data_IF_074733842518
#
_entry.id   IF_074733842518
#
_cell.length_a   1.000
_cell.length_b   1.000
_cell.length_c   1.000
_cell.angle_alpha   90.00
_cell.angle_beta   90.00
_cell.angle_gamma   90.00
#
_symmetry.space_group_name_H-M   'P 1'
#
loop_
_entity.id
_entity.type
_entity.pdbx_description
1 polymer ?
#
# COMPACT_ATOMS: atom_id res chain seq x y z
N UNK A 1 -30.81 -31.01 24.76
CA UNK A 1 -29.51 -30.75 24.76
C UNK A 1 -29.48 -29.38 25.80
N UNK A 2 -29.52 -29.79 27.42
CA UNK A 2 -29.49 -28.47 28.23
C UNK A 2 -27.74 -28.42 28.21
N UNK A 3 -27.75 -27.34 27.69
CA UNK A 3 -26.40 -27.07 27.89
C UNK A 3 -26.08 -26.15 29.15
N UNK A 4 -25.04 -27.20 29.98
CA UNK A 4 -24.63 -26.62 31.40
C UNK A 4 -24.59 -25.17 31.34
N UNK A 5 -25.05 -24.69 32.69
CA UNK A 5 -24.29 -23.28 33.11
C UNK A 5 -23.13 -22.96 32.49
N UNK A 6 -23.14 -21.64 32.09
CA UNK A 6 -21.52 -21.31 32.09
C UNK A 6 -20.87 -21.07 33.27
N UNK A 7 -19.46 -20.85 33.49
CA UNK A 7 -19.09 -20.57 33.89
C UNK A 7 -19.08 -18.96 34.17
N UNK A 8 -19.32 -18.19 35.43
CA UNK A 8 -19.87 -17.15 35.68
C UNK A 8 -18.82 -16.17 35.15
N UNK A 9 -17.45 -15.81 35.05
CA UNK A 9 -16.85 -15.32 34.77
C UNK A 9 -17.34 -15.04 33.14
N UNK A 10 -17.43 -16.07 32.25
CA UNK A 10 -17.87 -16.00 30.84
C UNK A 10 -19.42 -15.57 30.83
N UNK A 11 -20.03 -16.19 31.68
CA UNK A 11 -21.38 -15.07 31.67
C UNK A 11 -21.49 -13.48 31.93
N UNK A 12 -20.53 -13.10 32.74
CA UNK A 12 -19.93 -11.67 33.25
C UNK A 12 -19.24 -11.29 31.92
N UNK A 13 -18.81 -11.51 31.14
CA UNK A 13 -18.10 -10.78 29.91
C UNK A 13 -18.83 -10.80 28.90
N UNK A 14 -19.88 -11.61 28.31
CA UNK A 14 -21.07 -11.73 27.19
C UNK A 14 -22.39 -11.00 27.83
N UNK A 15 -22.40 -10.73 29.59
CA UNK A 15 -23.21 -9.68 29.64
C UNK A 15 -23.16 -8.25 29.26
N UNK A 16 -21.53 -8.24 29.65
CA UNK A 16 -20.81 -7.04 29.57
C UNK A 16 -19.65 -6.45 28.39
N UNK A 17 -19.81 -7.09 27.50
CA UNK A 17 -18.31 -7.64 26.85
C UNK A 17 -17.51 -6.13 27.15
N UNK A 18 -16.04 -6.16 27.38
CA UNK A 18 -14.80 -5.19 27.22
C UNK A 18 -14.95 -4.64 25.94
N UNK A 19 -14.93 -3.16 26.35
CA UNK A 19 -15.36 -2.02 24.87
C UNK A 19 -14.08 -2.37 23.93
N UNK A 20 -12.97 -3.16 23.98
CA UNK A 20 -12.37 -3.44 23.21
C UNK A 20 -12.66 -4.39 22.02
N UNK A 21 -13.55 -5.15 22.31
CA UNK A 21 -14.03 -6.26 21.33
C UNK A 21 -15.45 -6.10 20.90
N UNK A 22 -15.95 -4.28 21.24
CA UNK A 22 -16.78 -3.07 20.40
C UNK A 22 -16.58 -3.57 18.76
N UNK A 23 -17.42 -3.45 18.00
CA UNK A 23 -17.64 -3.38 16.42
C UNK A 23 -16.72 -2.56 16.38
N UNK A 24 -15.81 -2.90 14.54
CA UNK A 24 -14.66 -1.89 14.42
C UNK A 24 -15.05 -1.19 13.39
N UNK A 25 -15.39 0.09 13.11
CA UNK A 25 -15.97 0.96 12.41
C UNK A 25 -15.00 1.35 11.22
N UNK A 26 -15.08 1.88 9.77
CA UNK A 26 -14.33 2.39 8.91
C UNK A 26 -15.55 3.62 9.04
N UNK A 27 -14.18 4.76 9.66
CA UNK A 27 -14.69 5.95 9.45
C UNK A 27 -14.06 7.05 8.62
N UNK A 28 -14.85 7.56 7.28
CA UNK A 28 -14.46 8.26 6.17
C UNK A 28 -14.21 9.62 6.54
N UNK A 29 -13.12 10.42 6.55
CA UNK A 29 -12.82 11.83 6.29
C UNK A 29 -12.27 12.23 5.41
N UNK A 30 -13.37 11.88 3.98
CA UNK A 30 -13.69 12.86 2.72
C UNK A 30 -15.21 12.90 2.47
N UNK A 31 -14.81 13.95 1.05
CA UNK A 31 -16.38 14.07 0.96
C UNK A 31 -17.10 15.46 1.01
N UNK A 32 -16.53 15.89 2.03
CA UNK A 32 -16.70 17.34 2.60
C UNK A 32 -15.22 18.20 3.53
N UNK A 33 -15.29 19.38 3.48
CA UNK A 33 -14.60 19.79 4.69
C UNK A 33 -14.63 19.46 6.10
N UNK A 34 -13.51 18.94 6.69
CA UNK A 34 -13.45 18.50 7.90
C UNK A 34 -13.72 19.83 8.94
N UNK A 35 -14.43 19.39 9.70
CA UNK A 35 -15.02 19.99 10.95
C UNK A 35 -14.73 19.80 12.47
N UNK A 36 -13.68 19.95 13.01
CA UNK A 36 -13.53 19.63 14.56
C UNK A 36 -14.93 19.52 15.20
N UNK A 37 -16.26 20.34 15.41
CA UNK A 37 -16.89 20.14 16.10
C UNK A 37 -18.30 18.91 15.40
N UNK A 38 -18.41 18.84 14.03
CA UNK A 38 -19.07 17.71 13.81
C UNK A 38 -18.19 16.43 14.00
N UNK A 39 -16.81 16.19 14.02
CA UNK A 39 -16.09 15.75 13.96
C UNK A 39 -16.44 14.92 15.50
N UNK A 40 -16.31 15.85 16.53
CA UNK A 40 -16.50 15.36 17.88
C UNK A 40 -18.15 14.63 17.77
N UNK A 41 -19.13 15.29 17.69
CA UNK A 41 -20.20 15.10 17.59
C UNK A 41 -20.47 13.12 16.76
N UNK A 42 -19.62 13.16 15.78
CA UNK A 42 -19.50 11.94 15.35
C UNK A 42 -19.25 10.91 16.52
N UNK A 43 -17.42 10.80 16.94
CA UNK A 43 -17.14 10.39 18.23
C UNK A 43 -18.36 9.84 19.18
N UNK A 44 -19.10 10.98 19.63
CA UNK A 44 -19.84 10.56 20.40
C UNK A 44 -21.08 9.56 20.13
N UNK A 45 -21.41 10.06 18.55
CA UNK A 45 -22.65 8.97 18.51
C UNK A 45 -21.87 7.36 18.04
N UNK A 46 -20.98 7.30 17.69
CA UNK A 46 -19.99 5.92 17.79
C UNK A 46 -20.23 5.46 18.95
N UNK A 47 -19.95 6.18 20.25
CA UNK A 47 -19.65 5.90 21.89
C UNK A 47 -21.25 5.17 21.97
N UNK A 48 -22.10 6.03 21.62
CA UNK A 48 -23.95 6.15 21.92
C UNK A 48 -24.22 5.08 21.59
N UNK A 49 -23.36 4.47 20.19
CA UNK A 49 -23.88 3.15 19.34
C UNK A 49 -23.47 2.03 20.05
N UNK A 50 -22.41 2.09 20.95
CA UNK A 50 -21.45 1.64 21.52
C UNK A 50 -20.09 0.98 20.48
N UNK A 51 -19.70 1.12 19.66
CA UNK A 51 -18.73 1.44 18.87
C UNK A 51 -17.49 2.12 19.40
N UNK A 52 -16.48 1.64 19.79
CA UNK A 52 -15.58 1.73 20.60
C UNK A 52 -14.40 1.67 19.68
N UNK A 53 -13.63 1.14 18.38
CA UNK A 53 -12.98 0.71 17.98
C UNK A 53 -13.41 1.84 16.22
N UNK A 54 -12.66 2.50 15.88
CA UNK A 54 -12.34 3.37 14.60
C UNK A 54 -11.28 3.32 13.87
N UNK A 55 -11.10 2.98 12.64
CA UNK A 55 -10.10 3.06 11.65
C UNK A 55 -10.64 4.29 10.88
N UNK A 56 -9.81 5.23 11.08
CA UNK A 56 -9.62 6.35 10.27
C UNK A 56 -9.23 5.90 8.75
N UNK A 57 -9.82 6.08 8.15
CA UNK A 57 -9.38 6.05 6.31
C UNK A 57 -10.01 7.53 5.42
N UNK A 58 -9.48 7.93 4.52
CA UNK A 58 -9.46 8.49 3.70
C UNK A 58 -10.02 7.96 2.54
N UNK A 59 -10.76 8.39 1.58
CA UNK A 59 -11.36 7.53 0.30
C UNK A 59 -10.40 8.29 -0.94
N UNK A 60 -10.65 9.43 -1.12
CA UNK A 60 -10.21 10.52 -1.99
C UNK A 60 -8.87 11.79 -1.48
N UNK A 61 -8.11 10.87 -0.86
CA UNK A 61 -7.18 12.16 -0.22
C UNK A 61 -6.26 13.20 -1.17
N UNK A 62 -6.22 12.75 -2.70
CA UNK A 62 -5.24 13.83 -3.53
C UNK A 62 -5.90 14.13 -4.77
N UNK A 63 -7.55 13.91 -5.08
CA UNK A 63 -8.28 14.09 -5.63
C UNK A 63 -9.60 13.30 -5.97
N UNK A 64 -10.01 13.65 -7.24
CA UNK A 64 -11.41 13.37 -7.12
C UNK A 64 -11.66 11.91 -7.50
N UNK A 65 -11.93 11.00 -6.75
CA UNK A 65 -11.74 9.27 -6.44
C UNK A 65 -12.94 8.87 -5.98
N UNK A 66 -13.37 8.21 -6.76
CA UNK A 66 -14.88 6.87 -6.47
C UNK A 66 -16.06 8.11 -6.12
N UNK A 67 -16.16 8.85 -6.53
CA UNK A 67 -17.33 10.36 -7.03
C UNK A 67 -16.78 10.79 -5.70
N UNK A 68 -16.23 10.95 -5.11
CA UNK A 68 -15.82 12.06 -3.64
C UNK A 68 -14.89 13.11 -4.15
N UNK A 69 -14.63 14.20 -3.96
CA UNK A 69 -14.11 15.24 -4.00
C UNK A 69 -12.82 15.49 -2.96
N UNK A 70 -11.13 16.33 -3.70
CA UNK A 70 -10.19 15.59 -2.76
C UNK A 70 -10.28 15.94 -1.32
N UNK A 71 -9.95 15.61 -0.23
CA UNK A 71 -9.84 15.48 1.33
C UNK A 71 -9.45 17.26 1.67
N UNK A 72 -10.76 17.82 2.50
CA UNK A 72 -10.66 19.45 2.71
C UNK A 72 -10.27 18.99 4.19
N UNK A 73 -9.34 19.66 5.26
CA UNK A 73 -7.78 20.25 4.40
C UNK A 73 -7.16 18.78 3.58
N UNK A 74 -6.27 19.47 2.95
CA UNK A 74 -5.95 18.37 2.36
C UNK A 74 -4.66 17.34 2.86
N UNK A 75 -5.17 16.00 2.79
CA UNK A 75 -4.75 15.02 3.54
C UNK A 75 -3.05 15.11 3.47
N UNK A 76 -2.49 14.92 5.16
CA UNK A 76 -1.70 15.37 6.12
C UNK A 76 -1.19 16.20 5.59
N UNK A 77 -1.98 17.75 5.57
CA UNK A 77 -1.39 18.77 6.10
C UNK A 77 -1.52 19.49 6.70
N UNK A 78 -0.63 20.10 7.06
CA UNK A 78 -0.22 20.41 8.89
C UNK A 78 -1.81 21.17 9.82
N UNK A 79 -2.99 21.56 9.15
CA UNK A 79 -4.47 21.36 9.29
C UNK A 79 -5.26 20.48 9.47
N UNK A 80 -5.02 19.29 8.68
CA UNK A 80 -5.42 18.10 8.59
C UNK A 80 -4.48 17.10 10.22
N UNK A 81 -3.42 17.45 10.31
CA UNK A 81 -2.80 16.75 11.47
C UNK A 81 -3.36 17.33 13.08
N UNK A 82 -3.47 18.66 12.76
CA UNK A 82 -4.58 19.42 14.05
C UNK A 82 -5.48 19.10 14.53
N UNK A 83 -6.33 19.03 13.36
CA UNK A 83 -7.52 18.31 13.72
C UNK A 83 -7.77 16.78 14.21
N UNK A 84 -6.50 16.26 13.62
CA UNK A 84 -6.43 14.63 13.71
C UNK A 84 -5.73 14.74 15.51
N UNK A 85 -4.87 15.67 16.18
CA UNK A 85 -4.60 15.63 16.85
C UNK A 85 -5.51 16.15 17.97
N UNK A 86 -6.71 17.15 17.92
CA UNK A 86 -7.63 17.08 18.44
C UNK A 86 -9.13 16.12 18.31
N UNK A 87 -8.87 15.09 18.21
CA UNK A 87 -9.81 14.01 17.62
C UNK A 87 -9.36 12.79 18.73
N UNK A 88 -8.00 13.19 18.50
CA UNK A 88 -7.10 12.05 19.45
C UNK A 88 -7.33 12.46 20.95
N UNK A 89 -7.49 13.01 21.10
CA UNK A 89 -7.70 14.35 22.76
C UNK A 89 -9.80 13.43 22.64
N UNK A 90 -10.30 14.03 21.83
CA UNK A 90 -11.53 13.36 21.90
C UNK A 90 -12.11 11.84 22.34
N UNK A 91 -11.35 11.23 21.68
CA UNK A 91 -11.36 9.90 21.89
C UNK A 91 -10.65 9.12 23.02
N UNK A 92 -9.70 9.35 23.05
CA UNK A 92 -9.47 9.34 24.56
C UNK A 92 -10.75 9.75 25.70
N UNK A 93 -10.78 11.09 26.27
CA UNK A 93 -11.94 11.68 26.87
C UNK A 93 -13.47 10.41 26.61
N UNK A 94 -14.08 9.90 25.59
CA UNK A 94 -14.27 8.75 24.98
C UNK A 94 -14.87 7.44 25.47
N UNK A 95 -12.97 7.37 25.54
CA UNK A 95 -12.67 5.73 25.61
C UNK A 95 -12.88 5.16 24.54
N UNK A 96 -12.78 5.60 23.14
CA UNK A 96 -13.05 5.37 21.94
C UNK A 96 -11.45 4.92 21.39
N UNK A 97 -10.94 4.10 20.35
CA UNK A 97 -9.62 3.92 20.35
C UNK A 97 -9.82 4.27 18.63
N UNK A 98 -8.86 4.58 17.78
CA UNK A 98 -8.62 5.23 16.72
C UNK A 98 -7.08 4.19 16.16
N UNK A 99 -7.50 3.63 15.13
CA UNK A 99 -6.52 3.28 14.47
C UNK A 99 -6.32 4.19 13.12
N UNK A 100 -4.80 4.26 12.66
CA UNK A 100 -4.76 5.31 11.67
C UNK A 100 -4.25 4.74 10.54
N UNK A 101 -5.20 4.35 9.27
CA UNK A 101 -4.52 4.09 7.71
C UNK A 101 -3.79 4.74 7.13
N UNK A 102 -2.42 4.37 6.79
CA UNK A 102 -1.30 5.78 6.52
C UNK A 102 -1.75 5.71 5.07
N UNK A 103 -2.85 5.34 4.59
CA UNK A 103 -2.86 5.25 2.60
C UNK A 103 -2.03 4.32 1.78
N UNK A 104 -1.07 3.54 2.53
CA UNK A 104 -0.36 2.77 1.72
C UNK A 104 -0.75 1.80 1.36
N UNK A 105 -1.17 1.75 -0.11
CA UNK A 105 -1.43 0.56 -0.82
C UNK A 105 -3.29 0.62 -1.30
N UNK A 106 -3.73 1.52 -0.72
CA UNK A 106 -5.36 1.71 -0.66
C UNK A 106 -5.71 2.85 -0.66
N UNK A 107 -6.17 3.89 -2.02
CA UNK A 107 -6.89 5.03 -2.20
C UNK A 107 -5.57 5.96 -2.68
N UNK A 108 -6.27 6.76 -3.72
CA UNK A 108 -5.33 7.73 -4.30
C UNK A 108 -4.70 8.70 -3.59
N UNK A 109 -3.79 8.62 -2.14
CA UNK A 109 -3.39 9.46 -2.03
C UNK A 109 -1.58 9.48 -2.40
N UNK A 110 -1.10 8.90 -3.36
CA UNK A 110 -0.52 9.33 -4.02
C UNK A 110 0.93 9.46 -3.18
N UNK A 111 1.11 8.98 -2.43
CA UNK A 111 2.63 9.31 -1.25
C UNK A 111 3.57 9.10 -1.90
N UNK A 112 3.23 7.47 -2.22
CA UNK A 112 4.62 5.96 -2.64
C UNK A 112 4.83 6.96 -4.19
N UNK A 113 4.00 7.60 -4.97
CA UNK A 113 4.38 7.86 -6.56
C UNK A 113 5.23 9.25 -6.20
N UNK A 114 4.60 10.24 -5.40
CA UNK A 114 5.23 11.48 -5.34
C UNK A 114 6.99 10.72 -4.66
N UNK A 115 6.92 9.93 -4.03
CA UNK A 115 8.16 9.77 -3.47
C UNK A 115 8.82 9.59 -4.51
N UNK A 116 8.89 8.38 -5.60
CA UNK A 116 9.42 8.13 -6.42
C UNK A 116 9.98 9.06 -7.34
N UNK A 117 8.75 10.18 -7.92
CA UNK A 117 9.41 11.19 -8.53
C UNK A 117 10.36 12.05 -7.60
N UNK A 118 10.48 12.54 -6.36
CA UNK A 118 11.25 13.33 -5.83
C UNK A 118 12.60 12.64 -5.56
N UNK A 119 12.26 10.87 -5.26
CA UNK A 119 13.67 10.34 -4.96
C UNK A 119 14.06 8.66 -5.90
N UNK A 120 13.94 8.56 -7.17
CA UNK A 120 14.08 7.78 -8.21
C UNK A 120 14.46 6.48 -7.63
N UNK A 121 15.29 6.30 -6.61
CA UNK A 121 15.64 5.67 -5.61
C UNK A 121 15.28 4.67 -5.00
N UNK A 122 14.27 5.37 -4.86
CA UNK A 122 12.71 4.68 -4.07
C UNK A 122 12.45 3.65 -4.71
N UNK A 123 12.26 3.84 -6.01
CA UNK A 123 11.33 3.15 -7.18
C UNK A 123 11.71 1.72 -6.70
N UNK A 124 10.59 0.85 -6.92
CA UNK A 124 10.42 -1.18 -6.87
C UNK A 124 11.19 -0.94 -7.96
N UNK A 125 11.80 -2.03 -8.45
CA UNK A 125 12.90 -2.90 -9.04
C UNK A 125 12.40 -4.52 -9.87
N UNK A 126 12.44 -4.18 -10.89
CA UNK A 126 12.23 -5.60 -11.35
C UNK A 126 13.47 -6.33 -12.04
N UNK A 127 13.84 -7.47 -11.97
CA UNK A 127 14.69 -8.34 -12.45
C UNK A 127 13.52 -8.93 -13.58
N UNK A 128 14.11 -8.54 -15.06
CA UNK A 128 13.69 -8.78 -16.59
C UNK A 128 14.78 -9.53 -17.44
N UNK A 129 14.43 -10.12 -18.19
CA UNK A 129 15.45 -10.55 -19.25
C UNK A 129 15.11 -10.75 -20.48
N UNK A 130 15.84 -9.70 -21.83
CA UNK A 130 15.30 -9.74 -22.83
C UNK A 130 16.51 -11.13 -23.56
N UNK A 131 16.36 -11.51 -24.54
CA UNK A 131 16.69 -12.83 -25.40
C UNK A 131 16.80 -12.31 -26.68
N UNK A 132 17.91 -12.86 -27.68
CA UNK A 132 17.51 -13.17 -28.90
C UNK A 132 18.62 -13.91 -29.63
N UNK A 133 17.91 -14.75 -30.50
CA UNK A 133 18.77 -15.81 -31.77
C UNK A 133 19.67 -15.34 -32.08
N UNK A 134 21.16 -15.56 -32.40
CA UNK A 134 21.88 -15.21 -33.40
C UNK A 134 22.55 -16.59 -34.17
N UNK A 135 21.61 -15.81 -35.24
CA UNK A 135 22.41 -17.46 -36.44
C UNK A 135 24.13 -16.68 -36.42
N UNK A 136 24.71 -18.08 -36.30
CA UNK A 136 26.14 -17.95 -36.07
C UNK A 136 26.79 -18.80 -37.57
N UNK A 137 27.26 -18.24 -39.02
CA UNK A 137 28.12 -19.30 -39.71
C UNK A 137 28.96 -19.93 -40.04
N UNK A 138 29.23 -20.96 -40.59
CA UNK A 138 30.52 -21.78 -40.62
C UNK A 138 31.97 -20.82 -40.57
N UNK A 139 31.69 -19.16 -41.14
CA UNK A 139 33.09 -18.67 -41.76
C UNK A 139 33.29 -17.48 -40.99
N UNK A 140 31.64 -16.59 -40.07
CA UNK A 140 31.65 -15.55 -39.80
C UNK A 140 31.21 -15.81 -38.31
N UNK A 141 31.45 -14.93 -37.19
CA UNK A 141 30.80 -15.17 -35.96
C UNK A 141 29.59 -14.34 -36.26
N UNK A 142 28.32 -14.56 -36.13
CA UNK A 142 27.22 -13.62 -35.70
C UNK A 142 27.41 -12.84 -35.18
N UNK A 143 26.54 -11.47 -35.57
CA UNK A 143 26.33 -10.23 -34.66
C UNK A 143 25.57 -10.12 -34.34
N UNK A 144 24.65 -9.99 -33.26
CA UNK A 144 23.81 -9.56 -32.41
C UNK A 144 24.01 -8.35 -31.15
N UNK A 145 22.48 -7.57 -31.33
CA UNK A 145 22.71 -6.68 -30.09
C UNK A 145 21.91 -6.42 -28.80
N UNK A 146 21.50 -6.25 -28.40
CA UNK A 146 20.68 -6.74 -27.16
C UNK A 146 20.63 -5.13 -26.59
N UNK A 147 19.65 -4.46 -26.31
CA UNK A 147 19.38 -2.83 -26.00
C UNK A 147 19.09 -3.65 -24.49
N UNK A 148 19.06 -2.80 -23.38
CA UNK A 148 18.46 -2.79 -22.53
C UNK A 148 17.18 -1.58 -22.39
N UNK A 149 16.09 -1.68 -22.02
CA UNK A 149 14.72 -0.96 -22.00
C UNK A 149 15.18 0.52 -20.95
N UNK A 150 14.47 1.44 -21.88
CA UNK A 150 15.25 2.72 -21.16
C UNK A 150 15.49 3.31 -20.01
N UNK A 151 14.78 2.77 -19.32
CA UNK A 151 14.66 2.16 -17.52
C UNK A 151 15.59 1.63 -16.90
N UNK A 152 16.18 0.70 -17.54
CA UNK A 152 16.26 -0.89 -17.31
C UNK A 152 18.13 -0.11 -17.12
N UNK A 153 18.81 -1.03 -15.96
CA UNK A 153 20.09 -0.92 -15.80
C UNK A 153 20.52 -2.89 -15.86
N UNK A 154 21.57 -3.07 -17.44
CA UNK A 154 21.83 -3.76 -17.66
C UNK A 154 22.85 -4.46 -16.30
N UNK A 155 22.45 -5.39 -15.69
CA UNK A 155 22.89 -6.53 -14.63
C UNK A 155 24.09 -7.24 -14.86
N UNK A 156 23.67 -8.13 -16.17
CA UNK A 156 24.51 -9.36 -16.55
C UNK A 156 24.10 -9.55 -17.96
N UNK A 157 24.85 -10.12 -19.06
CA UNK A 157 25.12 -10.63 -20.30
C UNK A 157 25.51 -12.18 -20.37
N UNK A 158 24.84 -12.82 -21.06
CA UNK A 158 25.30 -14.30 -21.37
C UNK A 158 24.83 -15.11 -22.97
N UNK A 159 25.73 -15.48 -23.26
CA UNK A 159 25.16 -16.44 -24.48
C UNK A 159 25.08 -17.96 -24.76
N UNK A 160 24.19 -18.17 -24.74
CA UNK A 160 24.25 -20.17 -25.07
C UNK A 160 23.76 -20.28 -26.19
N UNK A 161 25.17 -21.56 -26.19
CA UNK A 161 24.21 -22.28 -28.05
C UNK A 161 23.16 -22.89 -28.10
N UNK A 162 22.37 -23.13 -29.12
CA UNK A 162 21.07 -23.36 -28.76
C UNK A 162 21.47 -24.53 -30.34
N UNK A 163 20.38 -25.53 -30.01
CA UNK A 163 20.37 -27.16 -31.25
C UNK A 163 19.26 -26.39 -32.22
N UNK A 164 19.27 -27.34 -33.06
CA UNK A 164 18.43 -27.07 -33.95
C UNK A 164 16.82 -27.22 -33.74
N UNK A 165 16.74 -27.79 -32.04
CA UNK A 165 15.24 -27.33 -31.75
C UNK A 165 14.81 -26.50 -31.08
N UNK A 166 16.03 -25.28 -30.37
CA UNK A 166 16.24 -24.42 -29.98
C UNK A 166 16.34 -24.24 -28.70
N UNK A 167 16.82 -25.95 -28.46
CA UNK A 167 17.36 -26.15 -26.44
C UNK A 167 18.84 -25.69 -26.63
N UNK A 168 19.04 -25.16 -25.22
CA UNK A 168 20.28 -25.05 -24.84
C UNK A 168 21.41 -25.98 -24.65
N UNK A 169 22.32 -26.21 -25.25
CA UNK A 169 23.28 -27.11 -25.20
C UNK A 169 24.11 -27.29 -24.93
N UNK A 170 24.86 -26.07 -23.49
CA UNK A 170 26.28 -25.63 -23.47
C UNK A 170 26.54 -24.70 -21.83
N UNK A 171 26.94 -24.61 -21.37
CA UNK A 171 27.36 -23.64 -20.54
C UNK A 171 26.85 -21.79 -21.02
N UNK A 172 26.14 -21.39 -20.09
CA UNK A 172 26.04 -19.44 -20.78
C UNK A 172 27.49 -18.87 -20.22
N UNK A 173 28.04 -18.72 -21.82
CA UNK A 173 29.05 -17.64 -21.59
C UNK A 173 28.68 -16.03 -21.12
N UNK A 174 29.45 -16.24 -20.10
CA UNK A 174 29.26 -14.23 -19.82
C UNK A 174 30.03 -13.81 -20.96
N UNK A 175 29.14 -12.44 -21.04
CA UNK A 175 29.34 -11.53 -21.96
C UNK A 175 29.64 -10.23 -21.24
N UNK A 176 30.44 -9.12 -21.92
CA UNK A 176 30.56 -8.21 -21.53
C UNK A 176 29.12 -6.97 -21.50
N UNK A 177 29.36 -5.82 -20.66
CA UNK A 177 28.16 -5.42 -20.55
C UNK A 177 28.45 -4.18 -20.39
N UNK A 178 28.10 -3.05 -21.30
CA UNK A 178 28.73 -1.44 -21.66
C UNK A 178 27.09 -0.88 -20.93
N UNK A 179 27.87 0.67 -20.25
CA UNK A 179 27.54 1.42 -19.19
C UNK A 179 27.72 1.11 -17.94
N UNK A 180 28.79 -0.44 -17.11
CA UNK A 180 28.60 -0.13 -15.71
C UNK A 180 29.13 1.51 -15.24
N UNK A 181 28.71 2.12 -14.41
CA UNK A 181 29.00 2.50 -13.73
C UNK A 181 29.11 1.88 -11.83
#
# INVERSE_FOLDING_TARGET
MVYGKLPADIEAVLAGPPRAFSPTAIWWWSGERLDRARLRAQLERFAEGGVFNLVLLNLAPSGPLFGADADDPPFMSEEWWSLLEGVCDDAHTLGVRLWFYDQLGFSGADLQARLVDEEPVCAGRRLERVRTDVEVGTERDGAGELHCPAHGQPLAAGAVRLDGDGRCTGPTVPLAVDGRA
#
